data_IF_247289588507
#
_entry.id   IF_247289588507
#
_cell.length_a   1.000
_cell.length_b   1.000
_cell.length_c   1.000
_cell.angle_alpha   90.00
_cell.angle_beta   90.00
_cell.angle_gamma   90.00
#
_symmetry.space_group_name_H-M   'P 1'
#
loop_
_entity.id
_entity.type
_entity.pdbx_description
1 polymer ?
#
# COMPACT_ATOMS: atom_id res chain seq x y z
N UNK A 1 45.54 -31.98 -8.08
CA UNK A 1 45.58 -32.05 -9.69
C UNK A 1 44.87 -31.34 -10.09
N UNK A 2 45.56 -29.85 -10.69
CA UNK A 2 45.40 -29.12 -11.37
C UNK A 2 45.34 -28.99 -12.75
N UNK A 3 44.40 -28.37 -13.59
CA UNK A 3 44.34 -28.47 -15.08
C UNK A 3 43.65 -27.43 -15.44
N UNK A 4 44.69 -26.47 -15.99
CA UNK A 4 44.23 -25.25 -16.71
C UNK A 4 43.43 -24.66 -18.08
N UNK A 5 43.03 -24.22 -18.34
CA UNK A 5 42.65 -23.27 -19.64
C UNK A 5 43.31 -23.89 -21.02
N UNK A 6 42.88 -23.96 -22.26
CA UNK A 6 43.32 -23.42 -23.24
C UNK A 6 42.10 -22.56 -23.90
N UNK A 7 42.34 -21.75 -25.03
CA UNK A 7 41.58 -20.46 -25.51
C UNK A 7 41.63 -20.98 -26.88
N UNK A 8 40.66 -20.80 -27.97
CA UNK A 8 40.47 -20.69 -29.20
C UNK A 8 39.49 -19.39 -29.77
N UNK A 9 40.48 -17.96 -30.18
CA UNK A 9 39.87 -16.56 -30.76
C UNK A 9 40.23 -16.79 -32.12
N UNK A 10 39.86 -15.96 -33.08
CA UNK A 10 39.98 -15.46 -34.16
C UNK A 10 39.11 -16.05 -35.71
N UNK A 11 38.11 -15.43 -35.94
CA UNK A 11 37.77 -13.36 -36.19
C UNK A 11 37.24 -13.21 -37.67
N UNK A 12 36.64 -12.29 -37.35
CA UNK A 12 36.05 -11.49 -38.37
C UNK A 12 35.42 -12.03 -39.42
N UNK A 13 34.26 -11.32 -39.42
CA UNK A 13 33.03 -10.74 -40.95
C UNK A 13 32.27 -9.84 -40.13
N UNK A 14 33.34 -8.43 -41.25
CA UNK A 14 32.46 -7.28 -40.66
C UNK A 14 30.67 -6.85 -41.35
N UNK A 15 30.14 -5.63 -40.92
CA UNK A 15 28.84 -5.87 -40.69
C UNK A 15 28.24 -5.24 -42.26
N UNK A 16 27.03 -5.69 -42.52
CA UNK A 16 26.45 -4.62 -43.84
C UNK A 16 25.98 -3.58 -43.76
N UNK A 17 26.25 -2.73 -44.39
CA UNK A 17 25.57 -1.23 -44.47
C UNK A 17 24.35 -1.10 -45.33
N UNK A 18 23.62 -0.43 -44.43
CA UNK A 18 22.16 -0.20 -45.60
C UNK A 18 21.91 1.80 -45.41
N UNK A 19 21.49 2.22 -46.42
CA UNK A 19 22.19 3.43 -46.40
C UNK A 19 21.22 4.72 -45.99
N UNK A 20 21.69 5.61 -45.92
CA UNK A 20 20.35 6.88 -45.77
C UNK A 20 20.32 7.76 -47.00
N UNK A 21 18.76 8.41 -46.90
CA UNK A 21 18.59 9.59 -46.93
C UNK A 21 18.10 9.33 -48.56
N UNK A 22 16.86 10.03 -48.92
CA UNK A 22 16.01 11.09 -49.64
C UNK A 22 14.71 11.36 -49.25
N UNK A 23 13.97 11.90 -48.57
CA UNK A 23 13.48 13.28 -48.72
C UNK A 23 12.51 13.42 -48.81
N UNK A 24 11.37 14.43 -48.25
CA UNK A 24 10.44 15.37 -48.53
C UNK A 24 8.89 14.70 -48.78
N UNK A 25 8.07 14.77 -47.54
CA UNK A 25 6.58 15.60 -48.04
C UNK A 25 5.86 15.37 -46.33
N UNK A 26 5.37 16.83 -46.20
CA UNK A 26 3.61 17.04 -45.55
C UNK A 26 2.88 15.94 -44.40
N UNK A 27 3.30 16.17 -43.12
CA UNK A 27 2.43 17.08 -42.50
C UNK A 27 2.06 17.34 -40.97
N UNK A 28 2.93 19.10 -40.86
CA UNK A 28 2.32 19.21 -39.48
C UNK A 28 0.84 19.27 -39.07
N UNK A 29 0.06 18.80 -38.65
CA UNK A 29 -1.00 19.60 -38.21
C UNK A 29 -1.35 19.44 -37.00
N UNK A 30 -1.02 20.93 -36.36
CA UNK A 30 -1.68 21.54 -35.44
C UNK A 30 -3.02 21.66 -35.46
N UNK A 31 -3.77 20.69 -34.09
CA UNK A 31 -4.98 21.55 -33.59
C UNK A 31 -5.35 22.35 -32.79
N UNK A 32 -5.38 23.53 -33.37
CA UNK A 32 -5.97 24.99 -32.52
C UNK A 32 -7.26 24.91 -32.27
N UNK A 33 -8.23 24.70 -31.22
CA UNK A 33 -9.06 25.40 -31.41
C UNK A 33 -8.49 26.18 -29.78
N UNK A 34 -9.31 28.08 -30.62
CA UNK A 34 -9.68 28.68 -30.00
C UNK A 34 -11.03 28.69 -28.98
N UNK A 35 -11.10 29.13 -27.98
CA UNK A 35 -12.34 29.49 -27.12
C UNK A 35 -11.83 30.66 -26.39
N UNK A 36 -12.63 31.87 -26.42
CA UNK A 36 -12.45 33.11 -26.07
C UNK A 36 -13.12 33.24 -24.92
N UNK A 37 -12.97 33.97 -23.38
CA UNK A 37 -14.05 34.84 -23.17
C UNK A 37 -14.45 33.73 -21.81
N UNK A 38 -13.86 34.17 -20.37
CA UNK A 38 -14.39 35.35 -19.91
C UNK A 38 -12.95 35.60 -19.00
N UNK A 39 -12.65 36.47 -18.66
CA UNK A 39 -11.77 37.19 -17.18
C UNK A 39 -12.86 37.43 -15.89
N UNK A 40 -13.31 36.41 -15.18
CA UNK A 40 -13.83 36.47 -13.74
C UNK A 40 -12.77 37.15 -12.61
N UNK A 41 -12.14 37.89 -12.58
CA UNK A 41 -11.59 38.23 -11.32
C UNK A 41 -12.07 38.36 -10.17
N UNK A 42 -11.93 36.76 -9.95
CA UNK A 42 -12.63 36.67 -8.89
C UNK A 42 -10.73 36.28 -7.83
N UNK A 43 -11.15 37.93 -6.61
CA UNK A 43 -10.14 37.77 -5.72
C UNK A 43 -10.74 36.17 -5.03
N UNK A 44 -9.59 35.21 -5.02
CA UNK A 44 -10.00 34.59 -4.13
C UNK A 44 -8.95 34.80 -2.72
N UNK A 45 -10.03 34.68 -2.01
CA UNK A 45 -9.65 34.54 -0.39
C UNK A 45 -8.73 33.04 0.21
N UNK A 46 -7.61 33.64 0.72
CA UNK A 46 -7.08 32.10 0.31
C UNK A 46 -7.51 31.23 1.45
N UNK A 47 -8.01 30.35 0.57
CA UNK A 47 -8.83 29.13 1.39
C UNK A 47 -7.66 28.22 1.98
N UNK A 48 -7.67 28.79 3.79
CA UNK A 48 -6.94 27.77 4.91
C UNK A 48 -7.29 26.18 4.58
N UNK A 49 -7.15 25.74 4.69
CA UNK A 49 -6.56 24.33 4.40
C UNK A 49 -8.00 23.74 5.43
N UNK A 50 -9.18 23.47 5.10
CA UNK A 50 -10.46 22.41 5.90
C UNK A 50 -9.57 21.99 6.60
N UNK A 51 -9.59 22.29 8.06
CA UNK A 51 -9.41 20.93 8.59
C UNK A 51 -10.90 20.35 9.20
N UNK A 52 -10.87 19.52 7.74
CA UNK A 52 -11.76 18.40 8.07
C UNK A 52 -11.17 17.34 8.34
N UNK A 53 -11.53 17.35 9.73
CA UNK A 53 -10.93 15.92 10.68
C UNK A 53 -11.78 15.31 10.26
N UNK A 54 -11.11 13.87 9.68
CA UNK A 54 -11.54 12.77 9.69
C UNK A 54 -13.10 12.07 10.55
N UNK A 55 -14.44 13.01 10.44
CA UNK A 55 -15.23 12.72 11.18
C UNK A 55 -16.01 11.38 11.91
N UNK A 56 -15.27 10.51 11.34
CA UNK A 56 -15.16 9.33 12.73
C UNK A 56 -13.43 8.79 13.19
N UNK A 57 -13.27 8.79 13.76
CA UNK A 57 -11.88 7.82 14.72
C UNK A 57 -12.19 7.35 15.35
N UNK A 58 -11.81 5.99 15.42
CA UNK A 58 -11.85 4.67 15.68
C UNK A 58 -10.91 3.95 16.11
N UNK A 59 -11.23 3.18 16.76
CA UNK A 59 -10.15 2.16 17.35
C UNK A 59 -10.63 0.45 16.98
N UNK A 60 -9.58 -0.52 16.85
CA UNK A 60 -9.55 -1.89 16.62
C UNK A 60 -8.31 -2.82 17.67
N UNK A 61 -8.50 -3.65 18.28
CA UNK A 61 -7.94 -4.40 18.68
C UNK A 61 -7.90 -5.35 17.88
N UNK A 62 -6.47 -6.07 18.00
CA UNK A 62 -5.75 -7.13 17.68
C UNK A 62 -5.12 -7.96 18.33
N UNK A 63 -5.51 -9.47 18.31
CA UNK A 63 -4.62 -10.63 19.16
C UNK A 63 -3.41 -10.76 18.60
N UNK A 64 -2.09 -10.52 19.24
CA UNK A 64 -0.64 -11.08 19.24
C UNK A 64 -0.76 -12.49 19.42
N UNK A 65 -1.11 -13.40 19.13
CA UNK A 65 -0.82 -14.80 19.44
C UNK A 65 0.30 -15.55 20.35
N UNK A 66 0.56 -15.44 21.79
CA UNK A 66 1.66 -16.88 22.24
C UNK A 66 2.20 -17.71 21.46
N UNK A 67 3.28 -17.10 21.44
CA UNK A 67 4.44 -18.46 20.34
C UNK A 67 4.41 -18.46 18.79
N UNK A 68 3.50 -17.22 18.49
CA UNK A 68 2.96 -17.58 16.89
C UNK A 68 3.29 -15.94 16.39
N UNK A 69 3.55 -16.12 15.14
CA UNK A 69 3.40 -14.99 14.16
C UNK A 69 1.89 -14.76 13.64
N UNK A 70 1.42 -13.37 13.70
CA UNK A 70 0.18 -13.23 13.62
C UNK A 70 -0.16 -11.80 12.19
N UNK A 71 -0.47 -12.01 11.41
CA UNK A 71 -0.83 -11.13 10.31
C UNK A 71 -1.37 -9.93 10.48
N UNK A 72 -1.88 -9.08 10.72
CA UNK A 72 -2.08 -7.61 11.49
C UNK A 72 -2.32 -6.30 9.97
N UNK A 73 -3.52 -6.16 10.15
CA UNK A 73 -4.14 -5.06 9.31
C UNK A 73 -4.20 -3.66 10.56
N UNK A 74 -3.47 -2.74 9.97
CA UNK A 74 -4.09 -1.35 11.21
C UNK A 74 -5.24 -0.91 10.85
N UNK A 75 -6.26 -0.61 9.98
CA UNK A 75 -7.30 -0.73 9.32
C UNK A 75 -7.51 0.75 9.95
N UNK A 76 -6.76 1.75 10.06
CA UNK A 76 -6.58 3.39 10.02
C UNK A 76 -6.04 4.03 9.25
N UNK A 77 -6.03 5.12 9.04
CA UNK A 77 -4.99 5.91 8.55
C UNK A 77 -4.51 7.21 9.39
N UNK A 78 -3.36 8.01 9.52
CA UNK A 78 -3.17 9.48 10.29
C UNK A 78 -3.96 10.39 9.93
N UNK A 79 -4.23 11.25 10.67
CA UNK A 79 -4.66 12.28 10.64
C UNK A 79 -3.88 13.13 9.21
N UNK A 80 -5.09 13.73 8.47
CA UNK A 80 -4.88 15.07 7.33
C UNK A 80 -4.13 15.79 7.58
N UNK A 81 -3.13 15.83 6.80
CA UNK A 81 -2.03 17.08 7.68
C UNK A 81 -2.35 18.42 6.04
N UNK A 82 -2.46 18.18 4.93
CA UNK A 82 -2.95 18.96 3.77
C UNK A 82 -4.13 18.37 3.19
N UNK A 83 -4.83 18.85 2.46
CA UNK A 83 -5.65 18.58 1.47
C UNK A 83 -5.98 19.80 0.35
N UNK A 84 -6.37 19.37 -0.65
CA UNK A 84 -6.58 20.84 -2.26
C UNK A 84 -7.03 19.91 -3.32
N UNK A 85 -6.95 20.75 -4.24
CA UNK A 85 -7.30 20.37 -5.75
C UNK A 85 -6.01 19.95 -6.58
N UNK A 86 -5.77 19.59 -7.66
CA UNK A 86 -5.18 19.62 -8.42
C UNK A 86 -5.01 20.70 -9.67
N UNK A 87 -3.95 21.59 -9.27
CA UNK A 87 -4.18 22.58 -10.44
C UNK A 87 -3.17 22.08 -12.02
N UNK A 88 -2.24 21.50 -11.68
CA UNK A 88 -1.23 20.65 -12.40
C UNK A 88 -0.66 19.50 -12.10
N UNK A 89 -0.68 18.60 -13.42
CA UNK A 89 0.29 17.17 -13.00
C UNK A 89 1.74 17.21 -13.97
N UNK A 90 2.35 16.44 -13.76
CA UNK A 90 3.32 15.51 -14.52
C UNK A 90 3.84 14.82 -13.93
N UNK A 91 4.71 14.11 -14.97
CA UNK A 91 5.30 12.83 -14.16
C UNK A 91 5.72 13.06 -12.57
N UNK A 92 5.03 12.12 -12.14
CA UNK A 92 5.75 12.17 -10.33
C UNK A 92 5.87 13.66 -9.88
N UNK A 93 4.69 14.61 -10.39
CA UNK A 93 4.38 15.39 -9.72
C UNK A 93 3.13 15.73 -9.37
N UNK A 94 2.57 16.59 -8.54
CA UNK A 94 1.38 17.04 -8.20
C UNK A 94 1.21 18.64 -7.97
N UNK A 95 0.74 19.73 -8.21
CA UNK A 95 0.58 20.84 -8.00
C UNK A 95 -0.73 21.20 -7.48
N UNK A 96 -0.40 22.45 -6.75
CA UNK A 96 -1.89 22.76 -6.25
C UNK A 96 -1.23 24.65 -5.53
N UNK A 97 -1.25 25.34 -6.26
CA UNK A 97 -1.19 26.98 -6.50
C UNK A 97 -2.12 28.02 -4.71
N UNK A 98 -2.81 26.91 -4.50
CA UNK A 98 -3.38 26.93 -3.53
C UNK A 98 -3.03 26.77 -2.33
N UNK A 99 -2.43 25.67 -1.86
CA UNK A 99 -1.66 25.41 -0.96
C UNK A 99 -0.39 25.52 -1.14
N UNK A 100 0.67 25.98 0.47
CA UNK A 100 2.05 26.09 0.58
C UNK A 100 2.60 24.99 1.76
N UNK A 101 2.74 23.92 0.92
CA UNK A 101 3.19 22.50 1.16
C UNK A 101 4.58 22.65 2.08
N UNK A 102 5.47 23.64 1.91
CA UNK A 102 6.27 23.87 2.95
C UNK A 102 6.04 24.57 4.83
N UNK A 103 5.07 25.07 4.48
CA UNK A 103 4.21 25.19 5.58
C UNK A 103 3.50 24.37 6.27
N UNK A 104 2.27 23.65 5.55
CA UNK A 104 1.06 22.82 6.26
C UNK A 104 1.72 21.44 6.36
N UNK A 105 2.98 21.06 6.37
CA UNK A 105 3.85 19.71 6.09
C UNK A 105 5.23 19.95 6.92
N UNK A 106 5.37 21.09 7.16
CA UNK A 106 6.64 21.34 8.40
C UNK A 106 6.88 20.51 9.29
N UNK A 107 8.05 19.97 9.42
CA UNK A 107 8.31 18.87 10.00
C UNK A 107 7.93 17.67 10.22
N UNK A 108 7.03 17.49 9.12
CA UNK A 108 6.37 15.76 9.18
C UNK A 108 7.59 15.00 8.10
N UNK A 109 7.42 13.91 7.59
CA UNK A 109 8.22 12.85 6.94
C UNK A 109 7.66 11.50 6.96
N UNK A 110 7.67 10.93 6.10
CA UNK A 110 7.00 9.65 5.64
C UNK A 110 5.68 10.08 5.03
N UNK A 111 5.85 10.78 4.05
CA UNK A 111 4.74 11.47 3.86
C UNK A 111 3.88 10.63 2.66
N UNK A 112 2.76 10.47 2.71
CA UNK A 112 2.21 10.19 1.14
C UNK A 112 0.93 10.60 0.64
N UNK A 113 0.27 10.70 -0.55
CA UNK A 113 -0.63 11.79 -1.13
C UNK A 113 -1.29 10.35 -1.96
N UNK A 114 -3.20 10.80 -1.57
CA UNK A 114 -4.29 9.86 -1.84
C UNK A 114 -4.70 10.74 -2.87
N UNK A 115 -5.43 10.49 -3.96
CA UNK A 115 -6.32 11.07 -5.07
C UNK A 115 -7.76 10.91 -4.17
N UNK A 116 -8.48 11.52 -3.83
CA UNK A 116 -9.44 11.43 -3.17
C UNK A 116 -11.13 11.97 -4.19
N UNK A 117 -11.18 12.46 -5.02
CA UNK A 117 -11.84 12.03 -6.41
C UNK A 117 -12.14 11.10 -7.00
N UNK A 118 -12.51 12.12 -8.18
CA UNK A 118 -12.42 11.28 -9.30
C UNK A 118 -12.39 9.83 -9.79
N UNK A 119 -12.44 9.36 -10.75
CA UNK A 119 -12.22 7.72 -11.28
C UNK A 119 -11.52 6.63 -10.66
N UNK A 120 -9.90 7.02 -10.00
CA UNK A 120 -9.21 6.32 -9.56
C UNK A 120 -8.88 6.78 -7.90
N UNK A 121 -9.60 7.63 -7.21
CA UNK A 121 -10.35 7.73 -5.82
C UNK A 121 -9.59 6.84 -5.35
N UNK A 122 -9.07 7.02 -4.23
CA UNK A 122 -7.84 5.85 -3.32
C UNK A 122 -6.48 5.48 -3.84
N UNK A 123 -6.61 5.85 -5.17
CA UNK A 123 -4.85 5.52 -5.94
C UNK A 123 -3.79 6.56 -4.67
N UNK A 124 -2.75 5.79 -4.14
CA UNK A 124 -1.63 6.78 -3.14
C UNK A 124 -0.42 6.30 -3.77
N UNK A 125 0.16 7.73 -3.11
CA UNK A 125 1.47 7.33 -3.91
C UNK A 125 2.43 8.10 -1.94
N UNK A 126 3.75 7.32 -1.44
CA UNK A 126 4.35 8.35 -1.31
C UNK A 126 4.89 9.24 -2.08
N UNK A 127 5.19 10.06 -1.04
CA UNK A 127 5.66 11.47 -1.01
C UNK A 127 7.13 11.81 -0.79
N UNK A 128 8.41 11.88 -1.90
CA UNK A 128 9.68 11.63 -2.00
C UNK A 128 10.08 13.24 -1.98
N UNK A 129 9.81 14.29 -2.24
CA UNK A 129 10.13 16.07 -2.21
C UNK A 129 8.89 16.53 -2.18
N UNK A 130 8.88 17.59 -1.00
CA UNK A 130 8.15 18.70 -0.84
C UNK A 130 8.70 20.39 -1.13
N UNK A 131 7.63 20.85 -2.32
CA UNK A 131 8.54 22.34 -2.74
C UNK A 131 6.99 23.28 -2.50
N UNK A 132 7.45 24.42 -2.35
CA UNK A 132 6.12 25.10 -1.80
C UNK A 132 4.63 24.99 -2.25
N UNK A 133 4.42 24.56 -3.86
CA UNK A 133 3.35 24.12 -4.68
C UNK A 133 3.51 23.05 -4.92
N UNK A 134 4.34 22.02 -4.96
CA UNK A 134 4.53 20.47 -5.76
C UNK A 134 4.64 19.74 -4.70
N UNK A 135 4.49 18.63 -4.67
CA UNK A 135 4.27 17.15 -3.97
C UNK A 135 4.96 16.07 -5.26
N UNK A 136 6.26 15.91 -5.30
CA UNK A 136 6.76 14.90 -5.81
C UNK A 136 6.56 13.57 -5.09
N UNK A 137 6.18 12.39 -6.01
CA UNK A 137 5.74 11.02 -5.81
C UNK A 137 6.91 10.18 -6.07
N UNK A 138 6.49 9.08 -5.37
CA UNK A 138 7.00 7.82 -5.97
C UNK A 138 6.71 7.17 -6.99
N UNK A 139 5.22 7.02 -7.20
CA UNK A 139 5.14 6.10 -8.66
C UNK A 139 4.71 7.58 -9.53
N UNK A 140 4.59 7.74 -10.76
CA UNK A 140 3.76 8.43 -11.60
C UNK A 140 2.53 8.45 -11.45
N UNK A 141 1.87 9.51 -11.12
CA UNK A 141 -0.17 9.89 -10.86
C UNK A 141 -0.49 10.18 -11.93
N UNK A 142 -0.06 10.91 -12.94
CA UNK A 142 -0.71 11.74 -14.09
C UNK A 142 -1.05 11.10 -15.14
N UNK A 143 -1.60 9.17 -14.87
CA UNK A 143 -2.75 9.16 -15.76
C UNK A 143 -3.41 8.26 -14.88
N UNK A 144 -3.36 8.64 -13.39
CA UNK A 144 -4.15 8.01 -12.50
C UNK A 144 -5.13 9.65 -11.71
N UNK A 145 -4.33 10.21 -11.85
CA UNK A 145 -5.23 11.57 -11.57
C UNK A 145 -5.79 12.58 -12.87
N UNK A 146 -6.27 13.45 -12.43
CA UNK A 146 -6.87 15.00 -13.75
C UNK A 146 -6.78 15.92 -12.80
N UNK A 147 -6.19 17.17 -13.52
CA UNK A 147 -6.46 18.44 -12.86
C UNK A 147 -8.06 18.49 -12.63
N UNK A 148 -8.30 19.07 -11.46
CA UNK A 148 -9.24 19.69 -10.52
C UNK A 148 -9.70 18.59 -9.67
N UNK A 149 -9.10 17.19 -9.67
CA UNK A 149 -9.51 16.03 -8.76
C UNK A 149 -8.98 16.61 -7.33
N UNK A 150 -9.23 16.22 -6.23
CA UNK A 150 -9.06 16.41 -4.90
C UNK A 150 -8.01 15.26 -4.09
N UNK A 151 -7.40 15.70 -3.39
CA UNK A 151 -6.20 15.16 -2.65
C UNK A 151 -6.03 15.48 -1.37
N UNK A 152 -5.67 13.65 -0.73
CA UNK A 152 -5.16 14.47 0.93
C UNK A 152 -4.05 14.23 1.23
N UNK A 153 -3.02 14.69 1.80
CA UNK A 153 -1.69 14.32 2.42
C UNK A 153 -1.63 14.18 3.45
N UNK A 154 -0.90 12.77 4.36
CA UNK A 154 -1.36 12.16 5.77
C UNK A 154 0.48 11.53 5.71
N UNK A 155 0.68 11.16 6.84
CA UNK A 155 2.19 10.38 7.21
C UNK A 155 2.25 9.08 7.12
N UNK A 156 2.52 8.15 6.78
CA UNK A 156 2.57 6.91 7.38
C UNK A 156 3.02 6.51 8.64
N UNK A 157 2.12 5.66 9.12
CA UNK A 157 2.43 4.84 10.41
C UNK A 157 3.87 4.33 10.89
N UNK A 158 4.34 4.26 11.68
CA UNK A 158 5.39 4.07 12.43
C UNK A 158 5.53 2.87 13.41
N UNK A 159 6.85 2.52 13.32
CA UNK A 159 6.73 1.36 15.08
C UNK A 159 6.37 2.56 15.82
N UNK A 160 7.10 4.04 16.31
CA UNK A 160 6.83 4.89 17.36
C UNK A 160 5.39 4.98 17.35
N UNK A 161 4.27 5.32 16.02
CA UNK A 161 2.86 5.96 16.18
C UNK A 161 1.88 4.22 16.49
N UNK A 162 2.26 3.26 16.15
CA UNK A 162 1.70 2.44 16.29
C UNK A 162 1.90 1.24 17.59
N UNK A 163 3.32 1.04 17.99
CA UNK A 163 3.39 0.63 19.31
C UNK A 163 3.75 1.36 20.68
N UNK A 164 4.51 2.71 19.97
CA UNK A 164 4.62 3.54 21.14
C UNK A 164 5.90 4.20 21.09
N UNK A 165 6.54 5.38 21.47
CA UNK A 165 8.23 5.63 21.58
C UNK A 165 8.89 5.02 22.24
N UNK A 166 8.38 4.56 23.38
CA UNK A 166 8.75 3.54 24.63
C UNK A 166 8.16 2.09 24.66
N UNK A 167 7.75 1.32 23.61
CA UNK A 167 6.84 0.33 23.51
C UNK A 167 5.48 0.08 24.60
N UNK A 168 4.53 1.44 24.13
CA UNK A 168 3.45 1.11 25.25
C UNK A 168 2.44 0.09 24.49
N UNK A 169 3.17 -0.16 23.84
CA UNK A 169 2.02 -1.36 23.16
C UNK A 169 2.19 -3.01 23.79
N UNK A 170 3.47 -2.65 24.61
CA UNK A 170 3.23 -3.77 25.41
C UNK A 170 4.41 -5.26 24.72
N UNK A 171 5.17 -5.23 23.94
CA UNK A 171 5.50 -6.17 22.55
C UNK A 171 6.91 -6.15 23.16
N UNK A 172 7.14 -7.71 23.83
CA UNK A 172 7.87 -7.92 24.87
C UNK A 172 9.60 -7.55 24.04
N UNK A 173 10.52 -6.31 24.92
CA UNK A 173 11.51 -6.06 24.30
C UNK A 173 12.47 -6.98 24.39
N UNK A 174 13.60 -7.14 23.49
CA UNK A 174 15.19 -7.39 23.74
C UNK A 174 16.03 -6.82 24.77
N UNK A 175 16.57 -6.99 26.06
CA UNK A 175 17.54 -6.69 26.88
C UNK A 175 18.56 -6.17 26.47
N UNK A 176 19.29 -6.36 25.16
CA UNK A 176 20.46 -6.42 24.69
C UNK A 176 20.03 -5.48 23.32
N UNK A 177 20.88 -4.73 22.72
CA UNK A 177 21.05 -3.39 21.67
C UNK A 177 20.37 -4.51 20.66
N UNK A 178 20.72 -5.61 20.32
CA UNK A 178 21.29 -6.09 19.16
C UNK A 178 20.29 -7.77 19.46
N UNK A 179 19.02 -8.10 18.49
CA UNK A 179 18.60 -9.01 18.71
C UNK A 179 19.18 -10.57 19.25
N UNK A 180 18.20 -10.70 19.68
CA UNK A 180 18.95 -12.48 20.64
C UNK A 180 17.84 -13.70 20.71
N UNK A 181 16.89 -13.54 19.98
CA UNK A 181 15.37 -14.56 19.78
C UNK A 181 14.83 -14.17 20.71
N UNK A 182 14.88 -13.43 21.82
CA UNK A 182 13.69 -13.35 22.92
C UNK A 182 12.54 -12.19 22.81
N UNK A 183 13.49 -11.42 21.77
CA UNK A 183 11.94 -9.94 21.66
C UNK A 183 10.86 -10.31 20.39
N UNK A 184 9.88 -9.78 20.62
CA UNK A 184 9.07 -9.94 19.85
C UNK A 184 9.68 -8.93 18.68
N UNK A 185 8.88 -9.42 17.43
CA UNK A 185 9.36 -8.85 15.74
C UNK A 185 8.23 -8.42 15.45
N UNK A 186 8.22 -6.83 14.87
CA UNK A 186 7.31 -6.74 13.76
C UNK A 186 7.57 -6.47 12.69
N UNK A 187 7.10 -7.17 11.21
CA UNK A 187 7.63 -7.44 10.41
C UNK A 187 7.41 -6.36 9.46
N UNK A 188 7.59 -6.00 9.17
CA UNK A 188 7.53 -4.44 8.28
C UNK A 188 7.55 -4.77 6.38
N UNK A 189 6.98 -4.38 5.55
CA UNK A 189 7.40 -4.53 4.34
C UNK A 189 7.95 -3.76 3.99
N UNK A 190 9.21 -4.09 2.90
CA UNK A 190 10.09 -2.77 2.40
C UNK A 190 10.00 -2.73 0.80
N UNK A 191 8.92 -3.10 0.68
CA UNK A 191 8.11 -2.69 -0.99
C UNK A 191 9.06 -3.52 -2.12
N UNK A 192 10.22 -4.50 -1.96
CA UNK A 192 10.32 -5.01 -2.93
C UNK A 192 10.06 -6.54 -2.47
N UNK A 193 9.34 -7.10 -1.88
CA UNK A 193 8.33 -8.02 -1.41
C UNK A 193 9.53 -9.02 -0.21
N UNK A 194 9.95 -8.70 0.51
CA UNK A 194 10.62 -8.82 1.37
C UNK A 194 10.21 -8.19 2.88
N UNK A 195 10.92 -8.06 4.15
CA UNK A 195 10.56 -7.36 5.45
C UNK A 195 11.39 -7.01 6.00
N UNK A 196 11.05 -5.28 6.54
CA UNK A 196 12.37 -5.11 7.53
C UNK A 196 12.01 -5.67 9.12
N UNK A 197 12.69 -6.41 10.19
CA UNK A 197 12.22 -6.70 11.30
C UNK A 197 12.63 -6.15 12.38
N UNK A 198 11.59 -5.56 13.44
CA UNK A 198 11.59 -4.56 14.00
C UNK A 198 11.41 -4.73 15.83
N UNK A 199 12.44 -4.45 16.53
CA UNK A 199 12.10 -5.03 17.68
C UNK A 199 12.25 -3.70 18.60
N UNK A 200 11.89 -3.48 20.02
CA UNK A 200 12.37 -2.68 21.07
C UNK A 200 13.21 -2.92 21.74
N UNK A 201 14.29 -2.12 22.01
CA UNK A 201 15.74 -2.19 22.79
C UNK A 201 15.45 -1.88 24.35
N UNK A 202 15.62 -2.32 25.34
CA UNK A 202 15.25 -1.65 27.09
C UNK A 202 16.92 -1.35 26.65
N UNK A 203 17.79 -1.54 26.28
CA UNK A 203 19.32 -1.48 26.70
C UNK A 203 19.66 0.29 25.74
N UNK A 204 18.95 0.41 25.13
CA UNK A 204 19.26 1.47 23.95
C UNK A 204 17.80 2.23 24.07
N UNK A 205 16.65 1.95 24.39
CA UNK A 205 15.90 2.85 24.73
C UNK A 205 15.13 2.95 23.53
N UNK A 206 14.87 2.33 22.76
CA UNK A 206 13.80 2.23 21.25
C UNK A 206 14.25 1.24 20.40
N UNK A 207 13.16 1.41 19.31
CA UNK A 207 13.16 0.99 18.01
C UNK A 207 14.32 0.16 17.19
N UNK A 208 14.47 -0.86 17.05
CA UNK A 208 15.70 -1.11 16.40
C UNK A 208 15.03 -2.10 15.11
N UNK A 209 16.00 -2.12 14.06
CA UNK A 209 15.98 -3.05 12.81
C UNK A 209 17.29 -4.40 13.57
N UNK A 210 16.34 -5.83 13.00
CA UNK A 210 17.24 -6.63 12.84
C UNK A 210 18.92 -6.74 12.33
N UNK A 211 19.64 -6.95 12.41
CA UNK A 211 20.95 -6.82 11.83
C UNK A 211 21.63 -5.34 11.36
N UNK A 212 20.98 -4.03 11.67
CA UNK A 212 21.05 -3.14 11.68
C UNK A 212 21.61 -1.93 12.62
N UNK A 213 22.44 -2.92 13.28
CA UNK A 213 23.10 -2.22 14.30
C UNK A 213 22.76 -1.36 15.45
N UNK A 214 22.49 -0.14 15.56
CA UNK A 214 22.38 1.03 17.04
C UNK A 214 21.10 1.46 16.01
N UNK A 215 21.25 1.65 15.08
CA UNK A 215 20.32 2.70 13.62
C UNK A 215 18.42 2.41 14.50
N UNK A 216 18.03 3.71 14.13
CA UNK A 216 16.58 3.82 15.18
C UNK A 216 15.88 3.10 13.81
N UNK A 217 14.90 1.78 14.34
CA UNK A 217 13.71 1.84 12.91
C UNK A 217 12.59 2.80 13.42
N UNK A 218 12.38 3.84 14.77
CA UNK A 218 11.95 4.16 15.35
C UNK A 218 10.08 4.82 13.77
N UNK A 219 11.11 5.63 12.88
CA UNK A 219 10.40 5.89 12.08
C UNK A 219 10.19 5.04 10.60
N UNK A 220 10.47 4.01 10.78
CA UNK A 220 10.03 3.30 9.54
C UNK A 220 8.75 3.24 9.29
N UNK A 221 8.56 3.24 7.76
CA UNK A 221 6.90 4.07 7.30
C UNK A 221 6.36 2.55 7.66
N UNK A 222 5.08 2.43 7.63
CA UNK A 222 3.96 1.31 7.50
C UNK A 222 2.99 2.17 6.80
N UNK A 223 3.07 1.63 5.38
CA UNK A 223 1.85 2.62 4.70
C UNK A 223 0.60 1.46 4.90
N UNK A 224 -0.35 2.55 4.56
CA UNK A 224 -1.91 1.95 4.90
C UNK A 224 -2.45 0.47 4.03
N UNK A 225 -1.72 0.38 2.96
CA UNK A 225 -1.92 -0.44 2.70
C UNK A 225 -1.65 -2.30 3.03
N UNK A 226 -0.45 -1.82 3.69
CA UNK A 226 0.62 -2.86 4.09
C UNK A 226 -0.28 -3.25 5.53
N UNK A 227 -0.34 -4.91 5.36
CA UNK A 227 -0.69 -6.11 6.25
C UNK A 227 0.85 -5.89 7.13
N UNK A 228 0.98 -5.98 8.80
CA UNK A 228 2.13 -6.01 9.13
C UNK A 228 2.10 -7.96 9.95
N UNK A 229 3.59 -8.10 10.21
CA UNK A 229 3.31 -9.30 11.12
C UNK A 229 3.30 -9.23 12.38
N UNK A 230 3.33 -9.63 13.42
CA UNK A 230 3.48 -9.54 14.97
C UNK A 230 4.06 -11.08 15.31
N UNK A 231 5.61 -11.61 15.43
CA UNK A 231 5.51 -12.12 15.80
C UNK A 231 5.72 -12.26 17.73
N UNK A 232 5.16 -13.17 18.30
CA UNK A 232 4.84 -12.72 19.68
C UNK A 232 6.19 -14.36 20.34
N UNK A 233 7.10 -14.05 20.72
CA UNK A 233 7.72 -15.23 21.32
C UNK A 233 7.53 -15.11 23.02
N UNK A 234 6.42 -15.12 23.93
CA UNK A 234 6.32 -14.99 24.88
C UNK A 234 5.08 -15.97 25.30
N UNK A 235 4.54 -16.09 26.09
CA UNK A 235 3.54 -17.51 26.80
C UNK A 235 2.52 -16.74 27.23
N UNK A 236 2.28 -15.62 26.26
CA UNK A 236 1.28 -14.84 26.85
C UNK A 236 0.41 -14.10 25.46
N UNK A 237 -0.83 -13.93 24.92
CA UNK A 237 -1.80 -12.84 24.00
C UNK A 237 -0.89 -11.93 24.44
N UNK A 238 -0.71 -10.98 23.68
CA UNK A 238 -1.02 -9.92 23.37
C UNK A 238 -1.99 -9.00 22.95
N UNK A 239 -3.01 -8.41 23.32
CA UNK A 239 -4.03 -7.12 22.22
C UNK A 239 -3.61 -5.95 22.37
N UNK A 240 -3.05 -5.72 21.23
CA UNK A 240 -2.31 -4.44 20.63
C UNK A 240 -3.84 -3.39 20.24
N UNK A 241 -3.54 -2.52 20.41
CA UNK A 241 -5.10 -1.55 19.92
C UNK A 241 -4.60 -0.40 19.06
N UNK A 242 -5.07 -0.28 17.72
CA UNK A 242 -4.76 0.56 17.14
C UNK A 242 -5.98 1.40 16.58
N UNK A 243 -5.52 2.77 16.63
CA UNK A 243 -6.57 3.87 16.48
C UNK A 243 -6.06 4.64 15.59
N UNK A 244 -7.32 5.57 15.05
CA UNK A 244 -6.78 6.68 13.95
C UNK A 244 -8.04 6.96 12.88
N UNK A 245 -8.05 7.41 11.89
CA UNK A 245 -9.06 8.04 11.03
C UNK A 245 -9.46 6.48 9.90
N UNK A 246 -10.42 6.50 10.20
CA UNK A 246 -11.27 5.71 8.61
C UNK A 246 -10.89 6.27 7.14
N UNK A 247 -10.92 5.30 6.52
CA UNK A 247 -10.98 5.53 5.26
C UNK A 247 -12.22 4.86 4.45
N UNK A 248 -13.02 5.64 4.02
CA UNK A 248 -14.07 5.40 2.67
C UNK A 248 -13.54 5.47 1.50
N UNK A 249 -12.61 5.99 1.22
CA UNK A 249 -12.37 5.52 -0.57
C UNK A 249 -12.09 4.20 -0.55
N UNK A 250 -11.82 3.57 -1.78
CA UNK A 250 -11.37 2.04 -2.24
C UNK A 250 -9.93 2.24 -2.03
N UNK A 251 -9.33 1.30 -1.93
CA UNK A 251 -7.90 0.53 -1.51
C UNK A 251 -7.45 -0.15 -2.84
N UNK A 252 -6.04 0.88 -3.31
CA UNK A 252 -5.44 0.12 -4.32
C UNK A 252 -4.16 -0.39 -3.57
N UNK A 253 -3.57 -1.60 -4.47
CA UNK A 253 -2.17 -1.87 -3.62
C UNK A 253 -1.57 -2.85 -4.86
N UNK A 254 -0.63 -2.96 -5.09
CA UNK A 254 0.60 -3.97 -6.14
C UNK A 254 0.42 -5.21 -5.32
N UNK A 255 -0.01 -6.38 -6.52
CA UNK A 255 0.34 -7.69 -6.30
C UNK A 255 1.24 -8.25 -7.85
N UNK A 256 2.77 -8.77 -7.38
CA UNK A 256 3.35 -8.89 -8.04
C UNK A 256 3.48 -10.85 -8.45
N UNK A 257 3.49 -11.35 -9.47
CA UNK A 257 2.95 -12.73 -9.76
C UNK A 257 3.77 -13.70 -8.87
N UNK A 258 3.74 -14.61 -8.14
CA UNK A 258 4.14 -15.80 -7.65
C UNK A 258 4.87 -15.00 -6.48
N UNK A 259 4.29 -13.61 -5.57
CA UNK A 259 4.96 -13.01 -4.87
C UNK A 259 3.81 -13.07 -3.45
N UNK A 260 3.69 -13.40 -2.36
CA UNK A 260 2.41 -13.15 -1.66
C UNK A 260 2.40 -11.72 -1.33
N UNK A 261 1.41 -11.07 -1.27
CA UNK A 261 1.34 -9.46 -0.90
C UNK A 261 0.31 -9.36 0.52
N UNK A 262 1.03 -8.79 1.12
CA UNK A 262 0.50 -9.18 2.74
C UNK A 262 -0.41 -8.00 2.70
N UNK A 263 -1.68 -7.60 2.78
CA UNK A 263 -2.77 -6.20 2.39
C UNK A 263 -3.34 -6.39 3.68
N UNK A 264 -3.45 -5.12 4.30
CA UNK A 264 -4.29 -4.15 4.94
C UNK A 264 -5.32 -3.82 4.50
N UNK A 265 -6.74 -4.80 4.77
CA UNK A 265 -7.95 -4.50 4.50
C UNK A 265 -8.86 -3.14 4.15
N UNK A 266 -7.96 -2.23 5.40
CA UNK A 266 -8.30 -0.66 5.39
C UNK A 266 -10.21 -0.62 5.59
N UNK A 267 -10.34 -1.49 5.90
CA UNK A 267 -12.10 -1.27 6.64
C UNK A 267 -12.40 -2.29 7.98
N UNK A 268 -12.13 -1.76 8.59
CA UNK A 268 -12.15 -2.52 10.37
C UNK A 268 -13.52 -3.46 10.63
N UNK A 269 -14.81 -2.73 9.27
CA UNK A 269 -15.94 -3.67 9.83
C UNK A 269 -16.66 -4.01 7.80
N UNK A 270 -17.70 -5.40 8.33
CA UNK A 270 -18.81 -4.66 6.96
C UNK A 270 -17.92 -5.25 5.96
N UNK A 271 -16.94 -5.35 5.24
CA UNK A 271 -16.46 -6.02 3.56
C UNK A 271 -16.31 -7.94 4.41
N UNK A 272 -17.05 -8.12 3.18
CA UNK A 272 -16.90 -9.84 2.99
C UNK A 272 -16.06 -9.96 1.35
N UNK A 273 -16.23 -10.90 0.87
CA UNK A 273 -15.28 -11.19 -0.40
C UNK A 273 -16.57 -11.03 -1.49
N UNK A 274 -17.81 -11.14 -1.41
CA UNK A 274 -18.69 -10.56 -2.19
C UNK A 274 -18.63 -8.95 -2.47
N UNK A 275 -18.52 -8.42 -1.78
CA UNK A 275 -18.84 -6.79 -1.44
C UNK A 275 -17.49 -6.10 -1.57
N UNK A 276 -16.85 -6.52 -1.62
CA UNK A 276 -15.05 -6.29 -1.83
C UNK A 276 -15.06 -5.59 -3.03
N UNK A 277 -15.87 -6.63 -4.39
CA UNK A 277 -15.28 -5.98 -5.54
C UNK A 277 -14.30 -6.84 -5.78
N UNK A 278 -13.33 -7.38 -5.27
CA UNK A 278 -11.94 -7.86 -5.86
C UNK A 278 -11.84 -8.82 -6.80
N UNK A 279 -13.48 -9.81 -6.73
CA UNK A 279 -13.44 -10.62 -7.86
C UNK A 279 -12.99 -10.48 -9.06
N UNK A 280 -13.09 -8.97 -9.54
CA UNK A 280 -13.05 -8.35 -10.76
C UNK A 280 -11.67 -8.10 -11.35
N UNK A 281 -10.71 -8.06 -10.00
CA UNK A 281 -9.59 -7.77 -10.54
C UNK A 281 -8.52 -8.94 -10.52
N UNK A 282 -9.18 -9.64 -9.29
CA UNK A 282 -8.19 -11.58 -9.43
C UNK A 282 -7.96 -12.39 -10.41
N UNK A 283 -7.14 -13.40 -10.70
CA UNK A 283 -7.28 -14.10 -12.10
C UNK A 283 -8.47 -15.30 -11.14
N UNK A 284 -9.22 -15.40 -11.85
CA UNK A 284 -10.35 -16.36 -11.76
C UNK A 284 -10.09 -18.43 -12.21
N UNK A 285 -10.33 -18.83 -11.26
CA UNK A 285 -9.90 -20.05 -12.05
C UNK A 285 -10.24 -21.10 -10.53
N UNK A 286 -9.20 -22.55 -10.85
CA UNK A 286 -9.40 -23.07 -9.78
C UNK A 286 -8.79 -23.08 -7.98
N UNK A 287 -8.24 -23.82 -7.33
CA UNK A 287 -7.51 -23.58 -6.25
C UNK A 287 -6.18 -23.23 -6.15
N UNK A 288 -5.70 -24.00 -7.39
CA UNK A 288 -4.75 -24.43 -8.57
C UNK A 288 -4.44 -23.34 -9.32
N UNK A 289 -4.98 -22.79 -9.76
CA UNK A 289 -5.23 -22.09 -11.39
C UNK A 289 -5.57 -20.99 -11.34
N UNK A 290 -6.37 -20.26 -10.64
CA UNK A 290 -7.03 -19.06 -9.77
C UNK A 290 -5.73 -18.30 -8.30
N UNK A 291 -6.05 -16.88 -8.43
CA UNK A 291 -5.29 -16.54 -7.14
C UNK A 291 -5.64 -16.83 -6.15
N UNK A 292 -5.10 -17.29 -4.63
CA UNK A 292 -5.38 -17.13 -3.59
C UNK A 292 -5.68 -16.36 -2.43
N UNK A 293 -6.77 -15.78 -1.83
CA UNK A 293 -6.44 -15.27 -0.64
C UNK A 293 -6.17 -15.90 0.97
N UNK A 294 -5.46 -15.91 1.37
CA UNK A 294 -4.87 -16.36 2.55
C UNK A 294 -5.51 -15.44 3.86
N UNK A 295 -6.53 -15.87 4.47
CA UNK A 295 -7.41 -15.43 5.61
C UNK A 295 -6.81 -15.89 6.87
N UNK A 296 -5.88 -15.53 7.75
CA UNK A 296 -5.58 -15.94 8.79
C UNK A 296 -6.93 -16.43 9.79
N UNK A 297 -6.61 -17.64 10.42
CA UNK A 297 -8.12 -18.27 11.19
C UNK A 297 -7.88 -18.36 13.02
N UNK A 298 -8.59 -18.82 13.26
CA UNK A 298 -8.58 -18.83 14.99
C UNK A 298 -8.19 -19.57 15.30
N UNK A 299 -7.31 -20.74 14.88
CA UNK A 299 -6.58 -21.47 14.96
C UNK A 299 -4.99 -21.48 14.85
N UNK A 300 -4.95 -20.35 14.29
CA UNK A 300 -3.40 -19.91 13.92
C UNK A 300 -3.25 -20.86 12.79
N UNK A 301 -4.19 -20.63 12.20
CA UNK A 301 -3.35 -21.24 10.36
C UNK A 301 -4.08 -20.47 9.77
N UNK A 302 -4.56 -20.99 8.10
CA UNK A 302 -4.90 -20.03 7.29
C UNK A 302 -6.21 -20.99 6.79
N UNK A 303 -7.28 -19.57 6.23
CA UNK A 303 -8.30 -20.46 5.45
C UNK A 303 -7.95 -19.93 3.95
N UNK A 304 -7.94 -20.34 2.56
CA UNK A 304 -7.63 -20.26 1.33
C UNK A 304 -9.18 -19.82 0.63
N UNK A 305 -9.03 -18.59 -0.10
CA UNK A 305 -10.10 -18.74 -1.15
C UNK A 305 -9.81 -17.93 -2.37
N UNK A 306 -10.68 -18.68 -3.61
CA UNK A 306 -10.14 -18.14 -4.80
C UNK A 306 -11.99 -17.72 -5.29
N UNK A 307 -11.34 -16.70 -6.27
CA UNK A 307 -12.93 -17.22 -7.20
C UNK A 307 -12.54 -17.67 -8.85
N UNK A 308 -13.98 -17.99 -8.97
CA UNK A 308 -14.51 -19.46 -9.90
C UNK A 308 -15.11 -18.53 -10.91
N UNK A 309 -15.64 -19.05 -11.83
CA UNK A 309 -16.18 -19.00 -12.97
C UNK A 309 -17.25 -19.95 -13.50
N UNK A 310 -18.52 -20.10 -13.94
CA UNK A 310 -19.09 -21.19 -14.59
C UNK A 310 -18.34 -22.06 -15.07
N UNK A 311 -17.72 -22.93 -14.48
CA UNK A 311 -17.07 -24.23 -14.77
C UNK A 311 -17.14 -25.80 -14.26
N UNK A 312 -18.01 -26.67 -15.43
CA UNK A 312 -18.03 -27.98 -14.97
C UNK A 312 -19.36 -27.80 -14.16
N UNK A 313 -18.83 -28.29 -13.01
CA UNK A 313 -20.13 -28.56 -11.98
C UNK A 313 -20.33 -27.65 -11.12
N UNK A 314 -18.61 -26.67 -11.53
CA UNK A 314 -18.67 -25.14 -10.38
C UNK A 314 -19.73 -23.96 -10.89
N UNK A 315 -20.67 -23.98 -9.52
CA UNK A 315 -21.10 -22.15 -9.97
C UNK A 315 -19.94 -21.22 -9.58
N UNK A 316 -20.03 -20.07 -10.27
CA UNK A 316 -19.65 -18.48 -10.86
C UNK A 316 -19.81 -18.20 -8.75
N UNK A 317 -18.31 -17.50 -8.13
CA UNK A 317 -17.95 -17.14 -7.08
C UNK A 317 -17.25 -17.45 -5.85
N UNK A 318 -17.07 -17.20 -5.04
CA UNK A 318 -16.09 -17.51 -3.86
C UNK A 318 -16.20 -18.62 -3.44
N UNK A 319 -15.25 -19.27 -3.82
CA UNK A 319 -14.93 -20.63 -3.39
C UNK A 319 -13.74 -21.07 -2.32
N UNK A 320 -14.24 -22.11 -1.09
CA UNK A 320 -13.12 -22.21 -0.39
C UNK A 320 -11.75 -23.89 -0.80
N UNK A 321 -10.76 -23.73 0.05
CA UNK A 321 -9.84 -24.71 -0.89
C UNK A 321 -10.61 -25.79 -0.32
N UNK A 322 -10.72 -26.95 -1.03
CA UNK A 322 -11.36 -27.80 -0.32
C UNK A 322 -12.62 -28.45 0.25
N UNK A 323 -13.57 -27.09 0.52
CA UNK A 323 -14.93 -27.19 0.68
C UNK A 323 -15.94 -27.30 -0.87
N UNK A 324 -15.28 -27.91 -1.85
CA UNK A 324 -16.26 -28.51 -3.35
C UNK A 324 -16.76 -26.74 -3.33
N UNK A 325 -18.38 -26.55 -3.81
CA UNK A 325 -18.65 -25.80 -5.26
C UNK A 325 -19.68 -24.69 -3.88
N UNK A 326 -19.53 -24.67 -2.89
CA UNK A 326 -20.08 -23.78 -1.87
C UNK A 326 -19.41 -22.55 -2.25
N UNK A 327 -20.63 -21.63 -2.36
CA UNK A 327 -20.01 -19.95 -2.13
C UNK A 327 -19.82 -19.56 -0.41
N UNK A 328 -18.64 -19.10 -0.83
CA UNK A 328 -18.16 -18.36 0.44
C UNK A 328 -18.20 -16.91 0.68
N UNK A 329 -18.82 -16.42 -0.56
CA UNK A 329 -19.06 -14.68 -0.61
C UNK A 329 -19.40 -14.11 0.17
N UNK A 330 -20.19 -14.56 1.81
CA UNK A 330 -20.36 -13.85 2.85
C UNK A 330 -19.45 -14.18 3.73
N UNK A 331 -17.99 -14.94 3.67
CA UNK A 331 -16.77 -14.56 4.46
C UNK A 331 -16.38 -13.30 4.52
N UNK A 332 -16.47 -12.89 5.94
CA UNK A 332 -16.20 -11.72 6.71
C UNK A 332 -14.68 -11.14 5.85
N UNK A 333 -14.23 -9.92 6.01
CA UNK A 333 -12.45 -9.77 5.37
C UNK A 333 -11.92 -10.06 7.00
N UNK A 334 -10.73 -10.74 7.17
CA UNK A 334 -9.67 -10.17 8.39
C UNK A 334 -9.18 -8.35 8.28
N UNK A 335 -8.32 -8.58 8.84
CA UNK A 335 -8.03 -7.03 9.31
C UNK A 335 -6.94 -7.28 8.04
N UNK A 336 -6.34 -8.11 8.30
CA UNK A 336 -5.54 -8.18 6.89
C UNK A 336 -5.09 -9.92 6.39
N UNK A 337 -4.86 -9.72 5.25
CA UNK A 337 -4.81 -11.01 4.25
C UNK A 337 -3.56 -10.92 3.80
N UNK A 338 -3.30 -12.19 3.34
CA UNK A 338 -2.38 -12.40 2.35
C UNK A 338 -2.63 -12.75 0.56
N UNK A 339 -2.15 -12.30 -0.14
CA UNK A 339 -2.95 -12.14 -1.78
C UNK A 339 -1.60 -13.15 -2.31
N UNK A 340 -1.92 -14.56 -2.84
CA UNK A 340 -1.15 -15.11 -3.78
C UNK A 340 -1.11 -14.99 -4.86
N UNK A 341 -0.46 -14.01 -5.47
CA UNK A 341 -0.79 -13.47 -7.07
C UNK A 341 -0.11 -14.83 -8.33
N UNK A 342 -1.46 -15.28 -8.89
CA UNK A 342 -1.07 -16.34 -9.96
C UNK A 342 -0.83 -15.34 -11.01
N UNK A 343 -2.10 -14.70 -11.40
CA UNK A 343 -2.36 -13.61 -12.78
C UNK A 343 -1.18 -12.81 -12.72
N UNK A 344 -1.31 -12.46 -13.50
CA UNK A 344 0.12 -11.15 -14.09
C UNK A 344 -0.08 -9.93 -12.81
N UNK A 345 1.19 -9.25 -13.15
CA UNK A 345 1.11 -8.73 -11.82
C UNK A 345 0.33 -7.31 -12.02
N UNK A 346 0.11 -6.30 -11.13
CA UNK A 346 -0.78 -5.22 -11.11
C UNK A 346 -1.11 -4.75 -10.59
N UNK A 347 -1.90 -3.74 -10.26
CA UNK A 347 -2.55 -2.86 -9.41
C UNK A 347 -4.06 -3.60 -9.10
N UNK A 348 -4.31 -4.26 -7.69
CA UNK A 348 -5.91 -4.30 -7.31
C UNK A 348 -6.48 -3.80 -6.48
N UNK A 349 -7.86 -3.62 -6.44
CA UNK A 349 -8.90 -2.67 -5.69
C UNK A 349 -9.87 -3.56 -4.78
N UNK A 350 -10.01 -3.04 -4.18
CA UNK A 350 -10.74 -3.26 -2.86
C UNK A 350 -11.59 -2.07 -2.59
N UNK A 351 -13.24 -2.34 -3.02
CA UNK A 351 -13.82 -1.22 -2.37
C UNK A 351 -14.23 -1.48 -0.87
N UNK A 352 -14.76 -0.45 -0.50
CA UNK A 352 -15.36 -0.26 1.31
C UNK A 352 -16.79 -0.98 1.05
N UNK A 353 -17.26 -1.68 2.03
CA UNK A 353 -18.50 -2.04 2.05
C UNK A 353 -19.48 -0.43 2.07
N UNK A 354 -20.99 -0.43 1.73
CA UNK A 354 -21.73 0.57 1.30
C UNK A 354 -22.26 1.32 3.16
N UNK A 355 -21.69 0.53 4.21
CA UNK A 355 -21.77 1.26 5.43
C UNK A 355 -20.59 2.32 5.72
N UNK A 356 -19.54 2.70 4.26
CA UNK A 356 -18.94 3.81 4.52
C UNK A 356 -19.17 5.26 3.94
N UNK A 357 -20.57 4.43 3.11
CA UNK A 357 -21.17 5.59 2.64
C UNK A 357 -21.56 7.18 3.30
N UNK A 358 -21.02 8.03 2.80
CA UNK A 358 -21.12 9.10 3.40
C UNK A 358 -20.69 9.58 4.95
N UNK A 359 -19.48 8.67 5.33
CA UNK A 359 -18.56 8.81 6.29
C UNK A 359 -17.22 9.76 6.06
#
# INVERSE_FOLDING_TARGET
>A
MIIKFFSLDIGSHNPVVFPAAYSNLMNKLHLLAAAALICATTTATGQVPANTNSKLAGFHTVTARAWSTSLVGVNFVRPMLASGKIDAEAVRSLTDNNVDFLVALAGQSNLWVEITSGTNRGVASPVTAVAQRVLTTEEDLSALSAVGDTYVVRAAHTPATLFGTTNQAGLRPSPTESWTGNADLVYIPDGAGGYKYVYYSTSVAGWREVNSGTTSAASLPVYHVDGIWIQRNHFTNLDVKFSGSIRSAPTFFFAATGVNADVNTNYAAGSTLTNSGLHSYVLHGSETTGDILWFPNSTGGWDQYYYTDTVGSFTAGWKKVGSGNTDMGATVFPTAFSLERKGAAGTLKITPSTIYNGL
#
